data_IF_428100246118
#
_entry.id   IF_428100246118
#
_cell.length_a   1.000
_cell.length_b   1.000
_cell.length_c   1.000
_cell.angle_alpha   90.00
_cell.angle_beta   90.00
_cell.angle_gamma   90.00
#
_symmetry.space_group_name_H-M   'P 1'
#
loop_
_entity.id
_entity.type
_entity.pdbx_description
1 polymer ?
#
# COMPACT_ATOMS: atom_id res chain seq x y z
N UNK A 1 9.86 6.41 -15.04
CA UNK A 1 9.05 5.93 -15.16
C UNK A 1 9.63 4.60 -14.68
N UNK A 2 9.37 3.62 -13.93
CA UNK A 2 10.17 2.87 -12.83
C UNK A 2 9.40 1.30 -13.93
N UNK A 3 10.77 1.03 -13.94
CA UNK A 3 10.84 -0.52 -15.07
C UNK A 3 10.41 -1.78 -13.82
N UNK A 4 9.39 -2.22 -14.21
CA UNK A 4 8.36 -3.18 -13.99
C UNK A 4 9.49 -4.26 -13.52
N UNK A 5 9.36 -4.24 -11.76
CA UNK A 5 9.73 -5.02 -11.35
C UNK A 5 8.93 -5.47 -10.16
N UNK A 6 8.65 -6.80 -9.40
CA UNK A 6 7.71 -6.84 -7.99
C UNK A 6 9.02 -6.23 -6.78
N UNK A 7 10.04 -6.67 -7.08
CA UNK A 7 11.52 -5.85 -6.24
C UNK A 7 10.75 -4.38 -6.01
N UNK A 8 11.34 -3.49 -7.61
CA UNK A 8 10.87 -1.97 -7.39
C UNK A 8 9.30 -1.74 -7.03
N UNK A 9 8.90 -2.22 -6.90
CA UNK A 9 6.89 -1.91 -6.43
C UNK A 9 7.07 -1.96 -5.40
N UNK A 10 7.73 -3.39 -4.62
CA UNK A 10 7.06 -3.49 -3.00
C UNK A 10 8.71 -2.14 -2.86
N UNK A 11 9.66 -1.89 -2.88
CA UNK A 11 10.91 -0.95 -2.60
C UNK A 11 10.32 0.39 -2.58
N UNK A 12 9.26 1.04 -3.38
CA UNK A 12 8.83 2.36 -3.71
C UNK A 12 7.97 2.17 -2.58
N UNK A 13 7.22 1.35 -1.72
CA UNK A 13 6.05 1.51 -0.37
C UNK A 13 7.01 0.98 0.83
N UNK A 14 8.39 0.20 0.09
CA UNK A 14 8.48 0.06 1.36
C UNK A 14 9.85 1.68 2.09
N UNK A 15 9.99 2.19 0.68
CA UNK A 15 10.86 3.64 1.30
C UNK A 15 9.35 4.77 1.50
N UNK A 16 8.66 4.85 1.19
CA UNK A 16 7.45 6.01 1.69
C UNK A 16 7.27 5.25 3.12
N UNK A 17 7.40 4.03 3.69
CA UNK A 17 7.51 3.45 4.73
C UNK A 17 8.14 3.99 5.89
N UNK A 18 9.68 3.67 5.36
CA UNK A 18 11.00 3.81 6.51
C UNK A 18 10.65 5.73 6.52
N UNK A 19 10.68 6.63 5.43
CA UNK A 19 10.38 8.18 5.65
C UNK A 19 9.07 8.91 6.17
N UNK A 20 8.38 7.80 6.31
CA UNK A 20 7.09 8.83 7.01
C UNK A 20 7.18 8.54 8.74
N UNK A 21 7.03 10.00 9.34
CA UNK A 21 7.16 10.35 10.63
C UNK A 21 6.81 9.20 11.48
N UNK A 22 5.72 8.76 11.43
CA UNK A 22 4.71 7.99 12.29
C UNK A 22 4.36 6.63 11.92
N UNK A 23 5.11 6.08 10.64
CA UNK A 23 5.40 4.51 10.30
C UNK A 23 6.31 3.56 11.35
N UNK A 24 6.12 2.37 11.78
CA UNK A 24 7.32 1.81 12.05
C UNK A 24 7.16 0.81 11.98
N UNK A 25 6.51 0.40 11.20
CA UNK A 25 6.48 -0.90 10.56
C UNK A 25 5.90 -1.35 8.89
N UNK A 26 6.72 -1.76 8.11
CA UNK A 26 6.24 -2.21 6.63
C UNK A 26 6.27 -3.90 6.08
N UNK A 27 5.13 -4.58 5.86
CA UNK A 27 5.18 -6.03 5.69
C UNK A 27 4.73 -5.52 4.12
N UNK A 28 4.74 -6.89 3.69
CA UNK A 28 4.20 -7.21 2.47
C UNK A 28 4.15 -8.14 2.18
N UNK A 29 2.71 -8.64 1.83
CA UNK A 29 2.31 -10.47 1.69
C UNK A 29 1.17 -10.64 1.47
N UNK A 30 -0.36 -11.71 1.74
CA UNK A 30 -1.41 -11.93 1.76
C UNK A 30 -1.93 -11.79 3.17
N UNK A 31 -3.36 -11.57 3.45
CA UNK A 31 -3.77 -10.74 4.89
C UNK A 31 -3.51 -11.88 5.91
N UNK A 32 -3.70 -13.14 5.72
CA UNK A 32 -3.80 -14.07 6.80
C UNK A 32 -2.29 -14.53 7.78
N UNK A 33 -1.55 -14.20 6.79
CA UNK A 33 -0.22 -14.62 6.81
C UNK A 33 0.83 -13.38 6.93
N UNK A 34 0.53 -12.08 6.57
CA UNK A 34 1.06 -10.98 6.83
C UNK A 34 1.38 -10.11 8.00
N UNK A 35 -0.39 -10.39 8.92
CA UNK A 35 0.05 -9.93 10.40
C UNK A 35 0.12 -10.99 11.29
N UNK A 36 0.11 -12.07 11.25
CA UNK A 36 0.79 -13.45 12.07
C UNK A 36 2.27 -13.15 12.01
N UNK A 37 3.03 -13.04 10.58
CA UNK A 37 4.39 -13.34 10.68
C UNK A 37 4.53 -11.75 11.06
N UNK A 38 4.15 -10.92 10.84
CA UNK A 38 4.45 -9.39 11.44
C UNK A 38 4.76 -9.30 12.71
N UNK A 39 3.47 -9.55 13.67
CA UNK A 39 3.70 -10.02 14.87
C UNK A 39 4.70 -10.95 15.88
N UNK A 40 5.20 -11.89 14.86
CA UNK A 40 6.35 -12.84 15.37
C UNK A 40 7.94 -12.27 15.36
N UNK A 41 7.55 -11.11 14.33
CA UNK A 41 9.08 -10.11 14.72
C UNK A 41 9.75 -9.05 15.73
N UNK A 42 10.62 -9.34 16.29
CA UNK A 42 10.97 -8.26 17.22
C UNK A 42 10.96 -7.00 16.98
N UNK A 43 10.79 -6.56 15.77
CA UNK A 43 10.76 -4.99 15.55
C UNK A 43 9.70 -4.90 15.40
N UNK A 44 8.75 -5.08 15.24
CA UNK A 44 7.15 -4.92 15.17
C UNK A 44 6.39 -4.07 15.83
N UNK A 45 5.93 -2.89 15.59
CA UNK A 45 5.53 -2.13 16.13
C UNK A 45 4.29 -1.27 15.43
N UNK A 46 3.39 -0.75 16.05
CA UNK A 46 2.15 0.03 14.96
C UNK A 46 2.75 2.21 15.71
N UNK A 47 2.50 2.33 14.63
CA UNK A 47 1.63 2.20 13.18
C UNK A 47 1.91 1.42 12.56
N UNK A 48 1.18 -0.15 11.58
CA UNK A 48 1.94 -0.40 10.73
C UNK A 48 1.48 -0.24 9.10
N UNK A 49 2.01 -0.03 7.85
CA UNK A 49 1.88 0.11 6.51
C UNK A 49 1.65 -1.49 6.11
N UNK A 50 0.66 -2.18 5.47
CA UNK A 50 0.81 -3.44 5.41
C UNK A 50 0.73 -3.48 3.66
N UNK A 51 1.22 -3.88 2.53
CA UNK A 51 0.89 -4.01 0.82
C UNK A 51 0.86 -5.31 0.86
N UNK A 52 -0.55 -5.62 0.26
CA UNK A 52 -0.55 -6.37 -0.55
C UNK A 52 -0.20 -6.88 -1.59
N UNK A 53 -0.20 -8.34 -2.01
CA UNK A 53 0.29 -9.02 -2.76
C UNK A 53 -0.97 -8.31 -4.03
N UNK A 54 -0.30 -7.62 -5.00
CA UNK A 54 -1.13 -7.15 -5.96
C UNK A 54 -1.67 -8.24 -7.17
N UNK A 55 -2.52 -7.92 -7.88
CA UNK A 55 -2.92 -8.63 -8.82
C UNK A 55 -2.58 -7.67 -10.06
N UNK A 56 -1.68 -8.64 -10.88
CA UNK A 56 -1.04 -8.19 -11.79
C UNK A 56 -1.92 -8.35 -13.36
N UNK A 57 -2.29 -7.13 -14.20
CA UNK A 57 -3.04 -7.75 -15.48
C UNK A 57 -2.00 -7.11 -16.73
N UNK A 58 -1.37 -7.78 -17.44
CA UNK A 58 -0.70 -6.99 -18.57
C UNK A 58 -1.67 -6.80 -19.70
N UNK A 59 -1.26 -5.05 -19.74
CA UNK A 59 -1.49 -4.58 -20.97
C UNK A 59 -1.13 -4.14 -22.08
N UNK A 60 -1.33 -4.72 -23.49
CA UNK A 60 -1.50 -4.06 -24.20
C UNK A 60 -1.79 -3.05 -25.02
N UNK A 61 -1.00 -2.07 -25.33
CA UNK A 61 -1.90 -0.71 -26.14
C UNK A 61 -1.32 -0.93 -27.50
N UNK A 62 -1.21 -2.03 -28.04
CA UNK A 62 -1.27 -1.91 -29.29
C UNK A 62 -0.17 -1.51 -30.52
N UNK A 63 0.84 -0.39 -29.62
CA UNK A 63 1.87 0.71 -30.31
C UNK A 63 3.04 -0.09 -29.81
N UNK A 64 3.53 -1.11 -29.44
CA UNK A 64 4.14 -1.51 -28.55
C UNK A 64 4.92 -1.14 -27.52
N UNK A 65 3.83 -0.85 -26.08
CA UNK A 65 4.10 -0.19 -25.35
C UNK A 65 3.33 -1.45 -24.46
N UNK A 66 4.14 -2.40 -24.15
CA UNK A 66 3.79 -3.44 -22.85
C UNK A 66 3.90 -2.86 -21.54
N UNK A 67 2.58 -2.51 -20.80
CA UNK A 67 2.56 -2.54 -19.42
C UNK A 67 1.63 -3.50 -18.66
N UNK A 68 2.61 -3.41 -17.45
CA UNK A 68 1.86 -4.09 -16.19
C UNK A 68 1.01 -3.20 -15.98
N UNK A 69 -0.03 -3.77 -15.27
CA UNK A 69 -1.07 -3.11 -14.23
C UNK A 69 -1.27 -3.64 -13.13
N UNK A 70 -0.72 -3.28 -12.10
CA UNK A 70 -1.01 -3.43 -10.43
C UNK A 70 -1.95 -3.41 -9.57
N UNK A 71 -3.05 -4.27 -9.67
CA UNK A 71 -4.59 -3.79 -9.00
C UNK A 71 -3.36 -3.93 -7.21
N UNK A 72 -3.27 -2.69 -6.65
CA UNK A 72 -2.97 -2.52 -5.14
C UNK A 72 -3.85 -2.53 -4.47
N UNK A 73 -3.79 -3.01 -3.18
CA UNK A 73 -4.21 -2.90 -2.06
C UNK A 73 -3.19 -2.73 -1.43
N UNK A 74 -3.18 -1.54 0.08
CA UNK A 74 -2.35 -1.08 0.99
C UNK A 74 -3.20 -0.68 1.93
N UNK A 75 -2.58 -1.13 3.65
CA UNK A 75 -3.35 -0.73 4.69
C UNK A 75 -2.61 -0.12 5.59
N UNK A 76 -2.84 0.67 6.34
CA UNK A 76 -2.50 1.16 7.39
C UNK A 76 -3.24 0.67 8.41
N UNK A 77 -2.64 0.03 9.58
CA UNK A 77 -2.83 -0.60 11.15
C UNK A 77 -2.47 0.02 11.92
N UNK A 78 -3.26 0.07 13.01
CA UNK A 78 -2.74 0.82 14.25
C UNK A 78 -3.80 0.31 15.26
N UNK A 79 -3.16 -0.46 16.78
CA UNK A 79 -4.22 -1.16 17.79
C UNK A 79 -4.44 0.16 19.00
N UNK A 80 -5.54 -0.17 19.30
CA UNK A 80 -6.62 0.38 20.11
C UNK A 80 -7.12 -0.49 21.15
N UNK A 81 -7.27 0.03 21.97
CA UNK A 81 -8.31 -0.85 23.38
C UNK A 81 -9.75 -0.78 22.82
N UNK A 82 -10.64 -2.37 22.65
CA UNK A 82 -11.85 -2.04 22.12
C UNK A 82 -13.02 -1.69 23.56
N UNK A 83 -12.41 -0.98 24.70
CA UNK A 83 -13.69 -0.56 25.35
C UNK A 83 -13.01 1.24 25.30
N UNK A 84 -11.94 1.41 24.68
CA UNK A 84 -12.02 3.15 25.02
C UNK A 84 -12.35 3.41 23.04
N UNK A 85 -13.62 4.19 23.38
CA UNK A 85 -13.93 4.59 21.60
C UNK A 85 -13.09 6.24 21.20
N UNK A 86 -12.71 6.83 22.54
CA UNK A 86 -11.81 7.81 21.58
C UNK A 86 -10.29 7.21 21.30
N UNK A 87 -9.84 6.31 21.46
CA UNK A 87 -8.44 5.74 21.42
C UNK A 87 -8.30 5.35 19.96
N UNK A 88 -10.32 4.38 19.91
CA UNK A 88 -10.18 3.88 18.29
C UNK A 88 -10.70 5.16 17.64
N UNK A 89 -11.56 5.99 17.47
CA UNK A 89 -11.62 7.39 16.52
C UNK A 89 -10.13 7.71 16.33
N UNK A 90 -9.19 8.03 17.31
CA UNK A 90 -8.11 8.25 16.76
C UNK A 90 -7.01 7.16 15.64
N UNK A 91 -6.57 6.48 16.39
CA UNK A 91 -6.37 5.18 15.50
C UNK A 91 -7.03 5.34 14.54
N UNK A 92 -8.51 5.50 13.75
CA UNK A 92 -9.00 5.64 12.65
C UNK A 92 -8.69 6.80 11.68
N UNK A 93 -8.31 8.36 12.87
CA UNK A 93 -7.63 9.26 12.32
C UNK A 93 -6.34 9.58 11.60
N UNK A 94 -5.38 8.09 12.17
CA UNK A 94 -4.06 8.40 12.02
C UNK A 94 -4.13 7.68 10.62
N UNK A 95 -4.27 6.49 11.26
CA UNK A 95 -4.60 5.67 9.89
C UNK A 95 -4.94 6.36 8.57
N UNK A 96 -6.23 7.36 8.75
CA UNK A 96 -7.02 7.63 7.65
C UNK A 96 -5.85 8.24 6.87
N UNK A 97 -4.89 9.62 8.03
CA UNK A 97 -4.11 10.69 7.85
C UNK A 97 -2.71 9.44 6.81
N UNK A 98 -2.08 8.68 6.75
CA UNK A 98 -0.87 8.24 6.40
C UNK A 98 -1.60 7.60 5.54
N UNK A 99 -2.59 7.30 4.86
CA UNK A 99 -3.09 6.94 4.14
C UNK A 99 -3.15 7.89 3.22
N UNK A 100 -3.36 8.74 3.25
CA UNK A 100 -3.94 10.13 2.70
C UNK A 100 -2.49 10.64 2.27
N UNK A 101 -1.76 10.81 2.99
CA UNK A 101 0.18 10.94 2.49
C UNK A 101 0.43 9.68 1.40
N UNK A 102 0.20 9.00 1.74
CA UNK A 102 0.61 8.39 0.81
C UNK A 102 -0.38 8.65 -0.58
N UNK A 103 -0.78 9.09 -0.65
CA UNK A 103 -2.03 9.23 -1.79
C UNK A 103 -1.17 10.80 -2.62
N UNK A 104 -1.11 11.62 -1.49
CA UNK A 104 -0.63 12.73 -1.88
C UNK A 104 0.77 12.50 -2.61
N UNK A 105 1.82 11.40 -2.04
CA UNK A 105 3.08 10.85 -2.73
C UNK A 105 3.04 10.21 -4.26
N UNK A 106 2.05 9.70 -4.38
CA UNK A 106 1.38 8.88 -4.86
C UNK A 106 1.29 9.89 -6.43
N UNK A 107 0.32 11.25 -6.16
CA UNK A 107 0.16 12.21 -7.28
C UNK A 107 1.27 13.07 -7.36
N UNK A 108 1.93 13.35 -6.58
CA UNK A 108 3.60 14.00 -6.62
C UNK A 108 4.39 13.19 -7.72
N UNK A 109 4.75 11.70 -7.61
CA UNK A 109 5.12 11.56 -8.33
C UNK A 109 5.29 10.73 -9.42
N UNK A 110 3.82 10.56 -9.65
CA UNK A 110 3.04 10.90 -10.87
C UNK A 110 3.34 12.22 -11.96
N UNK A 111 3.33 13.35 -11.05
CA UNK A 111 3.33 14.93 -11.65
C UNK A 111 4.73 14.60 -12.21
N UNK A 112 5.65 13.90 -11.49
CA UNK A 112 6.90 14.18 -11.81
C UNK A 112 7.51 12.83 -12.75
N UNK A 113 6.36 12.08 -13.17
CA UNK A 113 6.71 10.74 -14.37
C UNK A 113 7.49 9.82 -13.64
N UNK A 114 7.55 9.69 -12.74
CA UNK A 114 8.24 8.74 -11.80
C UNK A 114 7.33 7.11 -11.60
N UNK A 115 6.45 7.27 -11.62
CA UNK A 115 5.02 6.16 -12.16
C UNK A 115 3.76 6.94 -12.56
N UNK A 116 3.07 5.83 -12.91
CA UNK A 116 1.95 6.21 -13.13
C UNK A 116 0.73 5.34 -12.67
N UNK A 117 -0.10 6.49 -12.21
CA UNK A 117 -1.30 5.65 -11.31
C UNK A 117 -2.72 6.08 -11.85
N UNK A 118 -3.58 5.38 -11.41
CA UNK A 118 -5.04 5.40 -11.84
C UNK A 118 -5.83 6.40 -10.73
N UNK A 119 -6.64 7.65 -10.80
CA UNK A 119 -6.22 7.94 -10.12
C UNK A 119 -8.05 8.09 -9.74
N UNK A 120 -8.54 7.74 -10.82
CA UNK A 120 -9.85 7.59 -11.17
C UNK A 120 -10.31 6.19 -10.62
N UNK A 121 -11.52 6.19 -9.48
CA UNK A 121 -11.67 5.10 -8.98
C UNK A 121 -10.66 4.26 -7.34
N UNK A 122 -9.90 5.30 -6.77
CA UNK A 122 -9.25 5.16 -5.78
C UNK A 122 -10.43 5.09 -4.75
N UNK A 123 -9.95 4.08 -3.88
CA UNK A 123 -11.13 3.55 -2.83
C UNK A 123 -10.46 3.69 -1.69
N UNK A 124 -10.88 4.19 -0.36
CA UNK A 124 -10.51 4.23 0.78
C UNK A 124 -11.84 3.16 1.64
N UNK A 125 -11.03 2.45 2.33
CA UNK A 125 -12.66 2.05 3.51
C UNK A 125 -12.15 1.38 4.50
N UNK A 126 -12.73 1.29 5.34
CA UNK A 126 -12.07 0.80 6.70
C UNK A 126 -12.09 -0.81 6.87
N UNK A 127 -10.50 -1.20 6.94
CA UNK A 127 -10.10 -2.08 7.33
C UNK A 127 -11.34 -2.95 8.12
N UNK A 128 -11.51 -4.58 7.92
CA UNK A 128 -12.56 -4.51 8.66
C UNK A 128 -12.01 -5.77 9.77
N UNK A 129 -12.94 -5.36 11.05
CA UNK A 129 -12.49 -5.66 12.16
C UNK A 129 -12.94 -7.26 12.71
N UNK A 130 -13.31 -7.99 11.59
CA UNK A 130 -13.42 -9.02 11.80
C UNK A 130 -12.42 -10.23 11.96
N UNK A 131 -11.92 -9.51 11.15
CA UNK A 131 -10.55 -10.11 10.59
C UNK A 131 -8.94 -9.58 11.77
N UNK A 132 -8.75 -8.46 12.36
CA UNK A 132 -8.27 -7.85 12.68
C UNK A 132 -8.70 -7.41 14.25
N UNK A 133 -9.03 -8.06 15.27
CA UNK A 133 -9.32 -7.96 16.73
C UNK A 133 -8.39 -6.87 17.06
N UNK A 134 -8.98 -5.80 17.40
CA UNK A 134 -8.68 -4.40 18.10
C UNK A 134 -7.58 -3.54 16.86
N UNK A 135 -7.36 -4.02 15.80
CA UNK A 135 -6.53 -3.32 14.53
C UNK A 135 -7.72 -2.55 14.13
N UNK A 136 -7.42 -0.86 14.11
CA UNK A 136 -8.46 0.09 13.48
C UNK A 136 -7.55 0.42 12.14
N UNK A 137 -7.91 0.65 11.22
CA UNK A 137 -7.21 1.59 10.03
C UNK A 137 -8.17 1.72 8.80
N UNK A 138 -7.70 1.93 7.60
CA UNK A 138 -8.11 1.81 6.35
C UNK A 138 -7.07 1.09 5.36
N UNK A 139 -8.05 1.00 4.62
CA UNK A 139 -7.23 0.19 3.04
C UNK A 139 -7.44 1.42 1.73
N UNK A 140 -6.29 1.31 0.92
CA UNK A 140 -6.47 1.93 -0.30
C UNK A 140 -6.39 1.20 -1.63
N UNK A 141 -7.37 1.25 -2.01
CA UNK A 141 -7.00 0.74 -3.53
C UNK A 141 -6.83 1.00 -4.91
N UNK A 142 -5.96 1.14 -5.69
CA UNK A 142 -5.82 1.72 -7.11
C UNK A 142 -5.15 0.68 -8.20
N UNK A 143 -5.24 1.25 -9.41
CA UNK A 143 -4.24 0.68 -10.56
C UNK A 143 -3.09 1.39 -10.43
N UNK A 144 -1.88 0.73 -10.75
CA UNK A 144 -0.50 1.10 -10.64
C UNK A 144 0.19 0.59 -12.03
N UNK A 145 0.55 1.34 -13.42
CA UNK A 145 1.21 0.81 -14.32
C UNK A 145 2.42 1.17 -14.36
N UNK A 146 3.25 -0.30 -14.64
CA UNK A 146 4.64 -0.25 -14.78
C UNK A 146 5.20 -0.55 -16.06
N UNK A 147 6.04 0.57 -17.12
CA UNK A 147 6.60 -0.04 -17.82
C UNK A 147 7.43 -1.40 -17.98
N UNK A 148 6.91 -2.77 -18.45
CA UNK A 148 7.51 -3.54 -19.18
C UNK A 148 8.10 -3.98 -20.28
N UNK A 149 8.49 -3.08 -21.31
CA UNK A 149 9.04 -3.24 -22.39
C UNK A 149 10.35 -3.48 -22.75
N UNK A 150 11.50 -2.66 -21.62
CA UNK A 150 13.06 -3.52 -21.90
C UNK A 150 12.79 -5.08 -20.74
N UNK A 151 11.98 -5.30 -20.42
CA UNK A 151 12.03 -7.22 -20.19
C UNK A 151 11.41 -7.95 -21.08
N UNK A 152 10.63 -7.57 -21.93
CA UNK A 152 9.82 -8.26 -23.44
C UNK A 152 10.78 -7.93 -24.52
N UNK A 153 11.43 -6.88 -25.05
CA UNK A 153 11.75 -6.39 -26.30
C UNK A 153 13.18 -6.12 -25.94
N UNK A 154 13.74 -6.18 -24.78
CA UNK A 154 15.37 -6.06 -24.42
C UNK A 154 16.32 -7.48 -24.74
#
# INVERSE_FOLDING_TARGET
>A
MLNANLRTFIDYFKTFAHDHPDLKFFCFGSVEKGISFARSLPEFDYPMLWLEEPVINTLDNTVAQINDRFIVGISCLIIAPLDDNEAQIDAYGMAYQIITDLQAKLRKDRRAGTIDVEFEGQKKYPVSQLWADGHFGFRLEFGLDMNINATIYG
#
